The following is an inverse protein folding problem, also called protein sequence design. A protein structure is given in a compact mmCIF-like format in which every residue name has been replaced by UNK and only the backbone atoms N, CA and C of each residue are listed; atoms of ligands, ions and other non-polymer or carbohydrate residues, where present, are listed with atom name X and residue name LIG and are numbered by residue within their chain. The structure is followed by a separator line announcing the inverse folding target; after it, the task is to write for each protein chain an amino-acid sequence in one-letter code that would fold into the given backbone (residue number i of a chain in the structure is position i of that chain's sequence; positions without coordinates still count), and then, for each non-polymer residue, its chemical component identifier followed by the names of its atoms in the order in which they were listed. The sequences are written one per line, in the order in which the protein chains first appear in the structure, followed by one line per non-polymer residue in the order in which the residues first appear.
data_IF_649390080814
#
_entry.id   IF_649390080814
#
_cell.length_a   1.000
_cell.length_b   1.000
_cell.length_c   1.000
_cell.angle_alpha   90.00
_cell.angle_beta   90.00
_cell.angle_gamma   90.00
#
_symmetry.space_group_name_H-M   'P 1'
#
loop_
_entity.id
_entity.type
_entity.pdbx_description
1 polymer ?
#
# COMPACT_ATOMS: atom_id res chain seq x y z
N UNK A 1 23.53 14.13 -9.16
CA UNK A 1 23.97 14.40 -7.64
C UNK A 1 24.51 13.34 -7.86
N UNK A 2 26.06 13.53 -7.21
CA UNK A 2 27.34 13.09 -7.43
C UNK A 2 27.39 12.09 -6.31
N UNK A 3 28.09 11.11 -6.58
CA UNK A 3 28.44 9.82 -5.37
C UNK A 3 28.63 10.79 -3.97
N UNK A 4 29.78 11.37 -3.93
CA UNK A 4 30.38 12.55 -2.67
C UNK A 4 29.28 12.89 -2.06
N UNK A 5 28.53 13.58 -2.89
CA UNK A 5 27.35 14.08 -2.42
C UNK A 5 26.12 13.16 -1.69
N UNK A 6 25.90 12.43 -2.26
CA UNK A 6 24.97 11.18 -2.19
C UNK A 6 25.51 10.77 -0.24
N UNK A 7 26.72 9.99 -0.56
CA UNK A 7 27.38 9.85 0.80
C UNK A 7 27.45 10.90 2.20
N UNK A 8 27.43 12.02 1.61
CA UNK A 8 27.56 13.10 2.95
C UNK A 8 26.14 13.24 3.20
N UNK A 9 24.99 13.23 2.41
CA UNK A 9 23.97 13.28 2.60
C UNK A 9 23.17 12.24 3.37
N UNK A 10 23.37 10.99 3.22
CA UNK A 10 23.42 9.64 4.08
C UNK A 10 24.38 9.90 5.09
N UNK A 11 25.22 10.06 5.31
CA UNK A 11 26.08 10.24 6.91
C UNK A 11 25.01 11.01 7.74
N UNK A 12 24.93 12.34 7.14
CA UNK A 12 24.37 13.21 8.13
C UNK A 12 23.16 12.73 8.41
N UNK A 13 22.46 12.25 7.64
CA UNK A 13 21.16 11.86 7.77
C UNK A 13 21.01 10.45 8.96
N UNK A 14 22.23 9.46 8.79
CA UNK A 14 22.38 8.56 9.91
C UNK A 14 22.98 9.10 11.67
N UNK A 15 23.86 9.96 11.10
CA UNK A 15 24.29 10.94 12.63
C UNK A 15 22.98 11.74 13.37
N UNK A 16 22.18 12.39 12.28
CA UNK A 16 20.44 12.94 12.95
C UNK A 16 20.01 12.02 13.62
N UNK A 17 19.42 11.13 12.84
CA UNK A 17 18.83 9.67 13.61
C UNK A 17 19.72 9.06 14.94
N UNK A 18 20.63 9.19 15.05
CA UNK A 18 21.48 8.33 15.62
C UNK A 18 21.34 9.49 17.41
N UNK A 19 21.58 10.76 17.16
CA UNK A 19 21.64 11.58 18.15
C UNK A 19 20.14 12.34 18.16
N UNK A 20 18.78 12.02 17.51
CA UNK A 20 17.94 12.25 17.83
C UNK A 20 16.60 11.58 17.46
N UNK A 21 16.24 10.62 18.76
CA UNK A 21 14.66 9.52 18.44
C UNK A 21 14.11 10.26 17.67
N UNK A 22 13.50 11.83 18.17
CA UNK A 22 12.51 12.17 17.09
C UNK A 22 12.94 12.52 15.61
N UNK A 23 14.03 12.79 14.98
CA UNK A 23 14.47 12.84 14.04
C UNK A 23 13.26 12.06 12.80
N UNK A 24 12.88 12.72 12.06
CA UNK A 24 12.50 12.15 11.10
C UNK A 24 13.35 12.65 9.61
N UNK A 25 13.14 12.05 8.76
CA UNK A 25 13.61 12.03 7.18
C UNK A 25 13.32 13.29 6.54
N UNK A 26 12.37 14.08 6.96
CA UNK A 26 11.83 15.50 5.96
C UNK A 26 12.59 15.85 6.22
N UNK A 27 12.58 16.80 5.25
CA UNK A 27 13.90 18.07 5.20
C UNK A 27 15.32 17.60 4.98
N UNK A 28 16.13 16.20 5.60
CA UNK A 28 17.16 15.77 5.55
C UNK A 28 18.27 15.58 4.50
N UNK A 29 17.44 15.94 3.11
CA UNK A 29 17.76 15.63 1.74
C UNK A 29 17.87 14.04 1.42
N UNK A 30 17.54 13.28 2.59
CA UNK A 30 17.22 11.73 2.01
C UNK A 30 16.60 11.41 0.91
N UNK A 31 15.32 12.39 0.82
CA UNK A 31 14.42 12.15 -0.53
C UNK A 31 14.66 12.71 -1.83
N UNK A 32 15.82 13.16 -1.59
CA UNK A 32 16.72 13.62 -2.63
C UNK A 32 17.66 12.55 -3.79
N UNK A 33 18.32 12.05 -2.70
CA UNK A 33 19.28 10.99 -2.84
C UNK A 33 18.30 9.30 -3.18
N UNK A 34 17.61 9.08 -2.53
CA UNK A 34 16.18 8.61 -3.07
C UNK A 34 15.70 8.63 -4.30
N UNK A 35 15.58 9.75 -4.41
CA UNK A 35 15.14 10.01 -6.23
C UNK A 35 16.45 9.99 -7.36
N UNK A 36 17.25 10.50 -6.78
CA UNK A 36 18.79 10.37 -7.63
C UNK A 36 19.24 8.84 -8.03
N UNK A 37 18.80 8.18 -6.94
CA UNK A 37 18.74 6.51 -7.18
C UNK A 37 17.69 6.04 -7.82
N UNK A 38 16.99 6.34 -7.64
CA UNK A 38 15.47 5.85 -9.03
C UNK A 38 16.45 6.21 -10.38
N UNK A 39 16.79 7.04 -10.63
CA UNK A 39 17.03 7.62 -12.19
C UNK A 39 18.54 7.05 -12.46
N UNK A 40 19.50 6.90 -11.26
CA UNK A 40 20.51 6.36 -11.89
C UNK A 40 21.01 4.95 -11.10
N UNK A 41 20.90 3.69 -12.33
CA UNK A 41 21.47 2.56 -11.43
C UNK A 41 22.30 2.16 -10.81
N UNK A 42 23.20 3.14 -10.96
CA UNK A 42 25.09 2.98 -10.39
C UNK A 42 24.78 3.43 -8.79
N UNK A 43 23.85 4.52 -8.69
CA UNK A 43 23.66 5.22 -7.24
C UNK A 43 22.98 4.18 -6.68
N UNK A 44 21.98 3.81 -7.17
CA UNK A 44 20.57 2.67 -6.99
C UNK A 44 21.67 1.08 -6.29
N UNK A 45 22.78 0.45 -6.97
CA UNK A 45 23.54 -0.41 -7.07
C UNK A 45 24.72 -0.50 -5.73
N UNK A 46 24.92 0.93 -5.50
CA UNK A 46 25.56 1.09 -3.92
C UNK A 46 24.97 1.43 -2.93
N UNK A 47 23.82 2.35 -2.64
CA UNK A 47 23.13 2.96 -1.79
C UNK A 47 22.33 2.22 -1.50
N UNK A 48 21.86 1.86 -2.66
CA UNK A 48 20.03 1.22 -2.58
C UNK A 48 19.83 0.34 -0.61
N UNK A 49 20.89 -0.61 -0.31
CA UNK A 49 21.08 -1.34 1.57
C UNK A 49 21.01 -0.17 2.26
N UNK A 50 22.00 0.88 2.21
CA UNK A 50 21.45 1.78 3.11
C UNK A 50 21.11 3.18 3.42
N UNK A 51 20.28 2.82 2.44
CA UNK A 51 19.25 3.69 1.92
C UNK A 51 18.11 2.87 2.61
N UNK A 52 17.99 1.90 2.79
CA UNK A 52 16.66 0.88 2.73
C UNK A 52 16.51 0.82 4.78
N UNK A 53 18.55 0.81 4.97
CA UNK A 53 18.12 0.94 6.94
C UNK A 53 18.19 2.21 7.08
N UNK A 54 18.06 3.22 6.57
CA UNK A 54 18.07 4.65 7.18
C UNK A 54 16.44 4.46 7.30
N UNK A 55 15.65 4.37 5.68
CA UNK A 55 13.92 4.38 5.56
C UNK A 55 13.80 3.27 6.95
N UNK A 56 14.19 2.41 7.54
CA UNK A 56 13.47 1.09 8.12
C UNK A 56 13.55 1.94 9.25
N UNK A 57 14.64 2.34 9.65
CA UNK A 57 14.89 2.95 11.12
C UNK A 57 14.61 4.24 11.28
N UNK A 58 13.67 4.87 10.36
CA UNK A 58 12.84 5.96 10.59
C UNK A 58 11.57 5.55 10.68
N UNK A 59 11.32 4.87 9.73
CA UNK A 59 9.81 4.14 9.92
C UNK A 59 9.20 3.42 10.88
N UNK A 60 10.63 2.90 11.41
CA UNK A 60 9.94 1.43 12.68
C UNK A 60 9.57 2.92 13.77
N UNK A 61 10.64 3.82 14.31
CA UNK A 61 9.45 4.47 15.17
C UNK A 61 8.45 5.80 14.75
N UNK A 62 8.74 5.57 13.70
CA UNK A 62 7.15 6.80 12.94
C UNK A 62 5.62 5.77 13.24
N UNK A 63 5.75 4.64 12.65
CA UNK A 63 4.70 3.53 12.88
C UNK A 63 3.96 3.36 14.17
N UNK A 64 3.12 3.34 14.44
CA UNK A 64 2.35 2.66 15.61
C UNK A 64 2.34 1.60 15.90
N UNK A 65 2.61 0.53 15.40
CA UNK A 65 2.58 -0.88 15.10
C UNK A 65 3.17 -1.31 14.09
N UNK A 66 4.02 -2.14 14.31
CA UNK A 66 4.55 -3.20 13.51
C UNK A 66 4.70 -4.67 13.54
N UNK A 67 4.46 -5.34 12.71
CA UNK A 67 4.08 -6.80 12.57
C UNK A 67 5.09 -7.51 12.00
N UNK A 68 5.68 -8.64 12.22
CA UNK A 68 6.73 -9.09 11.22
C UNK A 68 5.80 -9.76 9.84
N UNK A 69 6.44 -9.44 8.53
CA UNK A 69 5.29 -9.95 7.51
C UNK A 69 4.59 -10.82 7.18
N UNK A 70 5.52 -12.20 7.66
CA UNK A 70 4.77 -12.96 7.99
C UNK A 70 3.66 -13.33 8.49
N UNK A 71 3.51 -12.97 9.64
CA UNK A 71 2.50 -12.73 10.68
C UNK A 71 1.16 -12.06 10.26
N UNK A 72 2.03 -10.72 9.89
CA UNK A 72 0.87 -9.89 9.42
C UNK A 72 0.01 -10.21 7.74
N UNK A 73 0.64 -10.88 7.05
CA UNK A 73 0.12 -11.17 5.49
C UNK A 73 -0.54 -12.93 6.58
N UNK A 74 -0.87 -13.92 7.25
CA UNK A 74 -0.97 -14.45 7.60
C UNK A 74 -2.30 -14.28 8.02
N UNK A 75 -2.56 -13.04 9.48
CA UNK A 75 -3.18 -12.18 9.35
C UNK A 75 -4.78 -12.31 8.54
N UNK A 76 -3.83 -11.01 7.75
CA UNK A 76 -5.11 -10.88 6.37
C UNK A 76 -5.31 -11.56 5.91
N UNK A 77 -4.69 -13.01 5.19
CA UNK A 77 -5.50 -13.90 4.45
C UNK A 77 -6.68 -14.21 5.43
N UNK A 78 -5.95 -14.34 6.80
CA UNK A 78 -7.62 -15.24 7.81
C UNK A 78 -8.45 -14.30 7.59
N UNK A 79 -7.94 -12.97 7.80
CA UNK A 79 -9.17 -11.98 7.79
C UNK A 79 -9.83 -11.65 6.24
N UNK A 80 -9.48 -12.01 5.16
CA UNK A 80 -9.71 -12.08 4.12
C UNK A 80 -10.90 -13.45 3.98
N UNK A 81 -9.97 -14.40 4.33
CA UNK A 81 -11.14 -15.61 4.23
C UNK A 81 -12.73 -15.29 5.54
N UNK A 82 -12.52 -14.35 6.61
CA UNK A 82 -13.66 -14.37 7.28
C UNK A 82 -14.35 -13.37 6.57
N UNK A 83 -13.50 -12.39 5.29
CA UNK A 83 -14.39 -11.31 4.77
C UNK A 83 -15.61 -12.26 3.57
N UNK A 84 -14.63 -13.35 3.24
CA UNK A 84 -15.48 -14.14 2.37
C UNK A 84 -16.66 -15.16 2.71
N UNK A 85 -16.46 -15.30 3.72
CA UNK A 85 -17.44 -16.07 4.85
C UNK A 85 -18.45 -15.57 4.82
N UNK A 86 -18.04 -14.12 5.60
CA UNK A 86 -19.54 -13.47 5.12
C UNK A 86 -20.38 -12.91 3.67
N UNK A 87 -19.47 -12.72 2.89
CA UNK A 87 -20.51 -12.65 2.03
C UNK A 87 -21.09 -13.96 1.95
N UNK A 88 -20.18 -15.36 1.82
CA UNK A 88 -20.54 -16.36 1.55
C UNK A 88 -22.09 -16.76 2.28
N UNK A 89 -22.12 -16.73 4.03
CA UNK A 89 -23.06 -16.30 4.64
C UNK A 89 -24.65 -15.51 4.07
N UNK A 90 -24.50 -14.60 3.39
CA UNK A 90 -25.26 -14.37 2.64
C UNK A 90 -26.24 -14.45 1.78
N UNK A 91 -26.19 -15.79 1.65
CA UNK A 91 -26.65 -16.59 0.22
C UNK A 91 -28.03 -17.49 1.23
N UNK A 92 -27.53 -17.94 2.46
CA UNK A 92 -28.43 -18.46 3.36
C UNK A 92 -29.04 -17.63 4.36
N UNK A 93 -28.97 -16.65 4.41
CA UNK A 93 -29.32 -15.60 5.35
C UNK A 93 -30.87 -14.68 4.59
N UNK A 94 -31.77 -14.47 5.67
CA UNK A 94 -32.86 -13.58 5.03
C UNK A 94 -32.46 -12.21 5.20
N UNK A 95 -33.27 -11.51 4.51
CA UNK A 95 -33.78 -10.05 4.38
C UNK A 95 -33.74 -9.76 5.53
N UNK A 96 -33.46 -8.36 6.34
CA UNK A 96 -32.29 -7.83 5.87
C UNK A 96 -30.95 -8.25 6.41
N UNK A 97 -30.34 -9.02 6.95
CA UNK A 97 -29.19 -9.74 7.48
C UNK A 97 -28.29 -10.22 6.47
N UNK A 98 -28.72 -10.30 5.37
CA UNK A 98 -28.03 -11.02 3.82
C UNK A 98 -27.12 -10.00 3.53
N UNK A 99 -27.89 -8.47 3.73
CA UNK A 99 -27.32 -7.37 3.03
C UNK A 99 -26.33 -6.75 3.82
N UNK A 100 -26.66 -6.81 5.20
CA UNK A 100 -25.86 -6.51 6.30
C UNK A 100 -24.24 -7.27 5.84
N UNK A 101 -24.54 -8.45 5.81
CA UNK A 101 -23.50 -9.61 6.07
C UNK A 101 -22.52 -9.18 4.36
N UNK A 102 -23.10 -9.14 4.01
CA UNK A 102 -22.46 -8.98 2.39
C UNK A 102 -21.79 -7.30 2.34
N UNK A 103 -22.29 -6.58 2.70
CA UNK A 103 -21.54 -5.02 3.15
C UNK A 103 -20.17 -5.28 4.06
N UNK A 104 -20.66 -6.26 5.02
CA UNK A 104 -19.47 -6.11 6.57
C UNK A 104 -18.36 -7.39 5.35
N UNK A 105 -18.87 -7.76 4.65
CA UNK A 105 -17.83 -9.02 4.11
C UNK A 105 -16.96 -8.16 3.07
N UNK A 106 -18.12 -7.20 2.51
CA UNK A 106 -17.03 -6.28 0.80
C UNK A 106 -16.25 -5.12 2.00
N UNK A 107 -16.70 -5.06 2.96
CA UNK A 107 -15.64 -3.74 4.22
C UNK A 107 -14.20 -4.88 4.43
N UNK A 108 -14.34 -5.71 5.05
CA UNK A 108 -12.94 -6.41 5.52
C UNK A 108 -12.31 -6.98 4.18
N UNK A 109 -13.03 -7.12 2.64
CA UNK A 109 -12.61 -7.59 1.91
C UNK A 109 -11.56 -6.54 1.16
N UNK A 110 -11.87 -4.98 1.23
CA UNK A 110 -11.70 -3.47 0.14
C UNK A 110 -10.42 -3.78 1.33
N UNK A 111 -10.26 -3.40 2.31
CA UNK A 111 -9.28 -3.30 3.55
C UNK A 111 -8.28 -4.20 3.52
N UNK A 112 -8.47 -5.38 3.42
CA UNK A 112 -7.56 -6.66 3.27
C UNK A 112 -6.99 -6.69 2.10
N UNK A 113 -7.75 -6.77 1.04
CA UNK A 113 -7.01 -7.24 -0.66
C UNK A 113 -6.60 -6.19 -0.53
N UNK A 114 -6.59 -4.97 -0.66
CA UNK A 114 -5.59 -3.93 -0.87
C UNK A 114 -3.89 -4.10 -0.65
N UNK A 115 -3.20 -3.82 0.95
CA UNK A 115 -2.15 -4.71 1.04
C UNK A 115 -1.89 -5.84 0.23
N UNK A 116 -3.07 -6.94 0.32
CA UNK A 116 -2.24 -7.94 -0.04
C UNK A 116 -2.30 -8.06 -1.48
N UNK A 117 -2.92 -7.03 -1.88
CA UNK A 117 -2.77 -6.75 -3.59
C UNK A 117 -1.16 -6.03 -4.27
N UNK A 118 -0.95 -5.08 -3.13
CA UNK A 118 0.80 -4.65 -3.13
C UNK A 118 1.29 -5.87 -3.10
N UNK A 119 1.23 -6.40 -2.22
CA UNK A 119 2.07 -7.80 -1.77
C UNK A 119 2.66 -8.63 -2.97
N UNK A 120 1.22 -9.05 -3.26
CA UNK A 120 1.54 -9.76 -4.47
C UNK A 120 1.71 -9.45 -5.83
N UNK A 121 1.54 -8.55 -6.47
CA UNK A 121 2.36 -7.82 -7.43
C UNK A 121 3.53 -7.14 -6.94
N UNK A 122 4.04 -6.79 -5.76
CA UNK A 122 4.59 -6.32 -5.55
C UNK A 122 6.30 -7.65 -5.52
N UNK A 123 5.85 -8.91 -5.20
CA UNK A 123 6.44 -10.06 -4.73
C UNK A 123 6.86 -10.41 -6.61
N UNK A 124 5.63 -10.19 -7.36
CA UNK A 124 5.95 -10.86 -8.52
C UNK A 124 6.83 -9.66 -9.43
N UNK A 125 6.96 -8.45 -9.15
CA UNK A 125 7.79 -7.33 -9.04
C UNK A 125 9.25 -7.58 -9.05
N UNK A 126 9.43 -8.31 -8.13
CA UNK A 126 10.74 -8.55 -7.53
C UNK A 126 11.23 -7.79 -6.06
N UNK A 127 9.91 -7.16 -5.22
CA UNK A 127 10.18 -6.21 -4.93
C UNK A 127 9.94 -6.98 -3.29
N UNK A 128 10.69 -7.06 -2.22
CA UNK A 128 10.70 -7.26 -1.13
C UNK A 128 9.78 -6.53 -0.17
N UNK A 129 9.74 -7.02 0.97
CA UNK A 129 8.45 -5.77 2.03
C UNK A 129 9.25 -6.23 3.65
N UNK A 130 9.12 -5.88 4.59
CA UNK A 130 10.07 -5.94 5.51
C UNK A 130 8.93 -6.39 6.49
N UNK A 131 7.53 -5.43 6.97
CA UNK A 131 6.14 -5.66 8.07
C UNK A 131 5.36 -4.90 7.50
N UNK A 132 4.56 -5.62 8.28
CA UNK A 132 2.97 -5.18 7.98
C UNK A 132 2.51 -3.93 9.28
N UNK A 133 1.81 -2.84 8.90
CA UNK A 133 2.18 -1.82 9.89
C UNK A 133 0.76 -0.98 10.11
N UNK A 134 0.68 -0.67 11.05
CA UNK A 134 -0.33 0.65 11.28
C UNK A 134 0.41 2.05 11.34
N UNK A 135 -0.27 2.89 11.00
CA UNK A 135 0.69 4.40 10.52
C UNK A 135 -0.06 5.54 11.96
N UNK A 136 0.66 6.21 11.82
CA UNK A 136 0.20 7.41 13.17
C UNK A 136 -1.07 7.67 13.73
N UNK A 137 -1.45 7.70 15.13
CA UNK A 137 -2.67 8.27 15.48
C UNK A 137 -3.42 8.89 14.33
N UNK A 138 -3.22 10.12 13.85
CA UNK A 138 -3.50 10.75 13.17
C UNK A 138 -3.52 10.41 11.20
N UNK A 139 -3.25 8.83 10.95
CA UNK A 139 -3.01 8.35 10.21
C UNK A 139 -3.68 6.58 10.30
N UNK A 140 -4.11 6.13 11.04
CA UNK A 140 -4.22 5.07 11.99
C UNK A 140 -4.34 3.71 10.28
N UNK A 141 -3.81 3.72 9.21
CA UNK A 141 -4.18 3.07 8.04
C UNK A 141 -3.22 1.92 8.19
N UNK A 142 -3.63 0.63 7.71
CA UNK A 142 -2.66 -0.53 7.69
C UNK A 142 -2.14 -0.66 6.37
N UNK A 143 -0.79 -0.76 6.37
CA UNK A 143 -0.04 -0.70 5.57
C UNK A 143 0.65 -2.09 5.50
N UNK A 144 1.34 -1.90 4.23
CA UNK A 144 2.93 -2.81 3.73
C UNK A 144 4.29 -2.31 3.51
N UNK A 145 5.17 -2.43 4.67
CA UNK A 145 6.30 -1.32 4.26
C UNK A 145 7.27 -2.59 2.83
N UNK A 146 7.63 -1.62 2.39
CA UNK A 146 8.44 -1.88 1.27
C UNK A 146 10.00 -1.71 1.69
N UNK A 147 10.70 -3.14 0.98
CA UNK A 147 12.20 -2.54 1.55
C UNK A 147 12.90 -1.94 0.35
N UNK A 148 13.12 -1.16 0.44
CA UNK A 148 13.81 0.35 -0.18
C UNK A 148 14.63 -0.57 -1.26
N UNK A 149 15.40 -1.43 -0.51
CA UNK A 149 17.08 -2.20 -1.47
C UNK A 149 16.40 -2.30 -2.18
N UNK A 150 15.46 -3.70 -2.49
CA UNK A 150 14.82 -3.94 -4.01
C UNK A 150 14.32 -3.53 -4.51
N UNK A 151 13.55 -2.51 -3.85
CA UNK A 151 12.29 -1.04 -4.58
C UNK A 151 13.62 -0.73 -5.52
N UNK A 152 14.45 -0.19 -4.97
CA UNK A 152 15.15 1.22 -5.73
C UNK A 152 15.98 -0.17 -6.90
N UNK A 153 16.34 -0.82 -6.77
CA UNK A 153 17.19 -1.80 -7.85
C UNK A 153 15.84 -2.42 -8.87
N UNK A 154 14.42 -2.45 -8.78
CA UNK A 154 13.42 -2.32 -9.74
C UNK A 154 13.26 -1.57 -10.59
N UNK A 155 13.00 -2.14 -11.79
CA UNK A 155 12.73 -1.03 -12.96
C UNK A 155 11.34 -0.28 -12.53
N UNK A 156 11.53 1.00 -13.16
CA UNK A 156 10.62 2.08 -12.75
C UNK A 156 8.82 1.87 -13.03
N UNK A 157 8.85 0.56 -14.26
CA UNK A 157 7.58 0.53 -14.45
C UNK A 157 6.70 -0.42 -13.49
N UNK A 158 7.54 -1.39 -13.08
CA UNK A 158 7.20 -2.26 -12.27
C UNK A 158 6.93 -2.28 -10.77
N UNK A 159 7.73 -1.10 -10.29
CA UNK A 159 7.55 0.20 -9.05
C UNK A 159 6.30 0.52 -9.10
N UNK A 160 6.00 0.98 -10.05
CA UNK A 160 4.42 1.94 -10.32
C UNK A 160 3.43 1.01 -10.51
N UNK A 161 3.43 -0.07 -11.52
CA UNK A 161 1.76 -1.11 -10.99
C UNK A 161 2.34 -1.53 -9.64
N UNK A 162 3.11 -1.71 -9.27
CA UNK A 162 2.93 -2.14 -7.73
C UNK A 162 1.68 -1.03 -6.50
N UNK A 163 1.90 -0.07 -6.89
CA UNK A 163 1.67 1.02 -6.40
C UNK A 163 -0.03 1.08 -6.89
N UNK A 164 -0.46 1.07 -8.35
CA UNK A 164 -1.64 1.10 -8.58
C UNK A 164 -2.28 -0.44 -8.50
N UNK A 165 -1.90 -1.53 -7.97
CA UNK A 165 -2.53 -2.31 -7.58
C UNK A 165 -3.08 -2.76 -6.43
N UNK A 166 -3.12 -2.28 -5.57
CA UNK A 166 -3.77 -1.72 -4.32
C UNK A 166 -5.19 -0.95 -4.56
N UNK A 167 -5.03 -0.02 -5.26
CA UNK A 167 -6.32 1.30 -5.67
C UNK A 167 -7.09 0.80 -6.74
N UNK A 168 -6.63 -0.38 -8.12
CA UNK A 168 -7.20 -1.12 -8.60
C UNK A 168 -8.52 -2.04 -8.00
N UNK A 169 -7.28 -2.76 -6.89
CA UNK A 169 -8.08 -4.09 -6.22
C UNK A 169 -9.35 -3.26 -5.49
N UNK A 170 -9.51 -2.24 -5.31
CA UNK A 170 -10.32 -1.69 -3.79
C UNK A 170 -11.58 -1.28 -5.17
N UNK A 171 -10.97 -0.91 -6.35
CA UNK A 171 -12.46 -0.60 -7.35
C UNK A 171 -12.75 -1.48 -7.82
N UNK A 172 -12.28 -2.40 -8.39
CA UNK A 172 -12.72 -3.58 -8.89
C UNK A 172 -14.02 -4.12 -8.20
N UNK A 173 -13.48 -4.35 -6.91
CA UNK A 173 -14.22 -5.60 -5.37
C UNK A 173 -15.37 -4.84 -6.04
N UNK A 174 -16.11 -4.43 -5.42
CA UNK A 174 -17.36 -3.91 -5.21
C UNK A 174 -18.06 -4.05 -6.79
N UNK A 175 -17.88 -4.30 -7.47
CA UNK A 175 -18.77 -4.84 -9.30
C UNK A 175 -18.44 -5.71 -8.82
N UNK A 176 -17.02 -6.62 -8.50
CA UNK A 176 -16.69 -7.87 -8.85
C UNK A 176 -17.95 -8.22 -7.98
N UNK A 177 -18.38 -8.07 -6.57
CA UNK A 177 -19.70 -8.73 -5.29
C UNK A 177 -20.63 -8.45 -6.33
N UNK A 178 -21.11 -7.93 -7.40
CA UNK A 178 -22.85 -7.64 -7.40
C UNK A 178 -23.00 -8.61 -8.12
N UNK A 179 -22.49 -9.62 -8.64
CA UNK A 179 -23.35 -11.10 -8.98
C UNK A 179 -23.39 -11.54 -7.98
N UNK A 180 -22.85 -11.43 -6.55
CA UNK A 180 -23.37 -12.19 -5.42
C UNK A 180 -24.05 -11.72 -4.93
N UNK A 181 -24.52 -10.16 -4.87
CA UNK A 181 -25.08 -9.62 -4.31
C UNK A 181 -26.78 -10.20 -4.98
N UNK A 182 -26.80 -9.92 -6.38
CA UNK A 182 -28.09 -10.41 -7.17
C UNK A 182 -28.39 -11.63 -7.09
N UNK A 183 -27.25 -13.08 -7.12
CA UNK A 183 -27.63 -14.73 -6.50
C UNK A 183 -28.24 -14.79 -5.42
N UNK A 184 -27.74 -13.75 -4.38
CA UNK A 184 -27.73 -14.07 -2.98
C UNK A 184 -29.51 -13.50 -2.75
N UNK A 185 -30.05 -12.80 -3.45
CA UNK A 185 -30.91 -12.03 -3.88
C UNK A 185 -31.52 -11.08 -2.13
N UNK A 186 -30.32 -10.69 -2.20
CA UNK A 186 -29.87 -9.03 -1.25
C UNK A 186 -30.76 -8.04 -1.54
N UNK A 187 -31.26 -7.32 -0.17
CA UNK A 187 -32.28 -6.40 -0.38
C UNK A 187 -31.97 -5.19 -1.74
N UNK A 188 -32.26 -4.84 -2.61
CA UNK A 188 -31.80 -3.60 -3.41
C UNK A 188 -31.26 -2.35 -2.82
N UNK A 189 -31.40 -1.97 -0.85
CA UNK A 189 -30.38 -0.66 -0.58
C UNK A 189 -29.16 -1.44 -0.55
N UNK A 190 -28.95 -2.70 -0.43
CA UNK A 190 -27.35 -3.38 -0.05
C UNK A 190 -26.76 -3.38 -1.38
N UNK A 191 -27.57 -3.61 -2.33
CA UNK A 191 -27.07 -3.96 -3.81
C UNK A 191 -26.83 -2.07 -4.38
N UNK A 192 -27.57 -1.06 -3.99
CA UNK A 192 -27.51 0.15 -4.09
C UNK A 192 -26.07 0.78 -3.24
N UNK A 193 -25.59 0.45 -2.32
CA UNK A 193 -24.65 0.88 -1.12
C UNK A 193 -23.67 0.52 -2.05
N UNK A 194 -23.21 -1.04 -2.40
CA UNK A 194 -22.44 -1.86 -3.19
C UNK A 194 -22.07 -0.58 -4.48
N UNK A 195 -23.17 -0.75 -5.51
CA UNK A 195 -22.93 -0.06 -6.44
C UNK A 195 -22.26 1.57 -5.78
N UNK A 196 -23.33 2.49 -5.19
CA UNK A 196 -22.20 3.56 -4.45
C UNK A 196 -20.48 3.80 -4.13
N UNK A 197 -20.40 2.58 -2.97
CA UNK A 197 -18.94 2.24 -2.95
C UNK A 197 -18.28 2.35 -4.04
N UNK A 198 -18.37 1.54 -4.49
CA UNK A 198 -17.47 1.21 -6.50
C UNK A 198 -17.25 2.89 -7.09
N UNK A 199 -18.49 3.28 -7.25
CA UNK A 199 -18.44 4.84 -7.77
C UNK A 199 -17.96 5.57 -7.49
N UNK A 200 -18.59 5.80 -6.13
CA UNK A 200 -17.50 6.77 -5.29
C UNK A 200 -15.98 6.61 -5.26
N UNK A 201 -15.71 5.73 -5.27
CA UNK A 201 -14.17 4.99 -4.73
C UNK A 201 -13.47 5.47 -6.10
N UNK A 202 -13.99 5.57 -7.61
CA UNK A 202 -13.50 5.66 -8.32
C UNK A 202 -13.37 7.54 -8.51
N UNK A 203 -14.76 7.51 -8.09
CA UNK A 203 -14.70 9.53 -8.29
C UNK A 203 -13.77 10.37 -7.61
N UNK A 204 -13.62 9.75 -6.32
CA UNK A 204 -12.69 10.20 -5.56
C UNK A 204 -11.53 10.11 -5.71
N UNK A 205 -11.04 9.12 -6.50
CA UNK A 205 -9.68 8.48 -7.16
C UNK A 205 -9.47 9.90 -7.78
N UNK A 206 -10.20 9.89 -9.04
CA UNK A 206 -10.22 11.03 -10.24
C UNK A 206 -10.06 11.83 -9.71
N UNK A 207 -10.93 12.31 -8.74
CA UNK A 207 -10.11 14.10 -8.18
C UNK A 207 -9.49 14.28 -7.30
N UNK A 208 -9.02 13.47 -6.44
CA UNK A 208 -8.14 13.80 -4.88
C UNK A 208 -6.73 12.89 -5.62
N UNK A 209 -6.26 11.75 -6.40
CA UNK A 209 -5.14 10.98 -5.87
C UNK A 209 -4.50 10.90 -6.91
N UNK A 210 -4.69 11.72 -7.70
CA UNK A 210 -3.24 12.62 -8.52
C UNK A 210 -2.20 13.33 -7.26
N UNK A 211 -2.85 13.83 -6.14
CA UNK A 211 -2.31 14.29 -5.04
C UNK A 211 -1.89 13.96 -4.47
N UNK A 212 -2.72 12.44 -3.95
CA UNK A 212 -1.85 11.68 -2.24
C UNK A 212 -2.33 10.02 -2.64
N UNK A 213 -1.97 9.12 -2.06
CA UNK A 213 -2.12 8.49 -2.50
C UNK A 213 -1.65 7.32 -3.55
N UNK A 214 -2.18 5.97 -3.83
CA UNK A 214 -1.23 5.14 -4.63
C UNK A 214 -0.99 5.70 -5.95
N UNK A 215 -1.94 6.42 -6.56
CA UNK A 215 -1.61 6.92 -8.03
C UNK A 215 -0.93 8.32 -8.44
N UNK A 216 -0.41 8.59 -7.36
CA UNK A 216 0.75 9.74 -7.30
C UNK A 216 1.69 8.92 -7.01
N UNK A 217 1.72 8.27 -6.26
CA UNK A 217 3.06 7.14 -6.73
C UNK A 217 3.32 6.95 -7.59
N UNK A 218 2.09 6.21 -8.46
CA UNK A 218 2.32 5.62 -9.86
C UNK A 218 2.57 6.51 -10.79
N UNK A 219 1.79 7.41 -10.88
CA UNK A 219 2.40 8.72 -11.38
C UNK A 219 4.29 8.79 -11.20
N UNK A 220 4.20 9.24 -10.32
CA UNK A 220 5.83 9.37 -9.68
C UNK A 220 6.81 8.40 -10.40
N UNK A 221 6.32 7.31 -10.03
CA UNK A 221 7.60 6.27 -10.91
C UNK A 221 7.60 6.48 -12.09
N UNK A 222 6.06 6.11 -13.08
CA UNK A 222 6.24 6.10 -14.41
C UNK A 222 6.92 7.11 -14.88
N UNK A 223 7.27 8.61 -14.42
CA UNK A 223 7.83 9.57 -14.73
C UNK A 223 9.36 9.28 -14.72
N UNK A 224 10.04 8.04 -14.15
CA UNK A 224 11.33 7.65 -14.03
C UNK A 224 11.20 6.65 -15.06
N UNK A 225 10.34 6.28 -16.01
CA UNK A 225 10.54 5.29 -16.80
C UNK A 225 10.65 5.91 -18.65
N UNK A 226 10.45 7.69 -18.27
CA UNK A 226 10.52 8.18 -19.67
C UNK A 226 12.64 8.10 -20.35
N UNK A 227 12.43 7.75 -21.21
CA UNK A 227 14.01 8.34 -21.61
C UNK A 227 14.53 9.46 -21.39
#
# INVERSE_FOLDING_TARGET
MERSEAETVLSTVEERLDSDPAAGLAGSGFWKVVSAAKQTPDLAMEFAQRIAAIDRNAFERWALLTVPLVVGTIAAVVVTVAGLVLVGLAYSTSDPLNGLLLLAGTGVLLVTTHGLAHLVVGRLAGIRFTHWFIGTIAQPQPGVKTDYATYLTTAARRRAWMHASGALMTKVLPFALLPAALIAGVPAWATILLVVIGVVSIITDILWSTKVGDWKKYRREMSFTKP
#
